data_IF_492611430737
#
_entry.id   IF_492611430737
#
_cell.length_a   1.000
_cell.length_b   1.000
_cell.length_c   1.000
_cell.angle_alpha   90.00
_cell.angle_beta   90.00
_cell.angle_gamma   90.00
#
_symmetry.space_group_name_H-M   'P 1'
#
loop_
_entity.id
_entity.type
_entity.pdbx_description
1 polymer ?
#
# COMPACT_ATOMS: atom_id res chain seq x y z
N UNK A 1 5.87 -22.24 -33.15
CA UNK A 1 5.60 -21.92 -31.32
C UNK A 1 5.52 -20.37 -30.85
N UNK A 2 4.31 -19.70 -31.07
CA UNK A 2 4.13 -18.15 -31.09
C UNK A 2 2.92 -18.45 -29.82
N UNK A 3 1.97 -19.80 -29.81
CA UNK A 3 0.75 -19.16 -29.11
C UNK A 3 0.98 -19.01 -27.77
N UNK A 4 1.89 -20.07 -27.28
CA UNK A 4 2.30 -20.15 -25.46
C UNK A 4 2.36 -19.11 -24.72
N UNK A 5 3.45 -17.97 -25.59
CA UNK A 5 3.91 -17.27 -25.27
C UNK A 5 3.25 -15.93 -24.90
N UNK A 6 1.91 -15.94 -25.34
CA UNK A 6 1.17 -14.90 -25.00
C UNK A 6 0.26 -14.77 -23.98
N UNK A 7 0.05 -16.14 -23.88
CA UNK A 7 -1.26 -16.84 -22.38
C UNK A 7 -0.32 -16.08 -21.51
N UNK A 8 1.29 -16.73 -21.35
CA UNK A 8 2.09 -16.79 -19.89
C UNK A 8 2.09 -15.04 -19.71
N UNK A 9 2.13 -14.09 -20.86
CA UNK A 9 2.25 -12.68 -20.48
C UNK A 9 1.36 -11.83 -20.04
N UNK A 10 -0.41 -12.56 -20.31
CA UNK A 10 -1.54 -12.12 -20.05
C UNK A 10 -1.72 -12.45 -18.66
N UNK A 11 -1.08 -13.76 -18.42
CA UNK A 11 -1.24 -14.34 -16.58
C UNK A 11 0.09 -13.32 -15.67
N UNK A 12 1.06 -13.24 -16.01
CA UNK A 12 1.79 -12.96 -15.43
C UNK A 12 1.21 -10.97 -15.56
N UNK A 13 0.82 -10.28 -16.19
CA UNK A 13 0.14 -8.73 -16.26
C UNK A 13 -1.46 -8.75 -15.04
N UNK A 14 -2.13 -9.96 -15.00
CA UNK A 14 -3.15 -10.29 -14.05
C UNK A 14 -2.57 -10.21 -12.55
N UNK A 15 -1.17 -11.09 -12.29
CA UNK A 15 -0.52 -11.01 -10.88
C UNK A 15 -0.13 -9.72 -10.53
N UNK A 16 0.62 -9.05 -11.28
CA UNK A 16 1.34 -7.95 -10.85
C UNK A 16 0.08 -6.59 -10.76
N UNK A 17 -0.90 -6.89 -11.71
CA UNK A 17 -1.47 -5.97 -11.20
C UNK A 17 -2.58 -5.86 -9.60
N UNK A 18 -2.76 -7.72 -9.84
CA UNK A 18 -3.15 -7.99 -8.49
C UNK A 18 -2.21 -7.44 -7.16
N UNK A 19 -1.23 -8.10 -7.46
CA UNK A 19 0.13 -7.33 -6.74
C UNK A 19 0.00 -5.86 -6.20
N UNK A 20 0.08 -5.47 -7.18
CA UNK A 20 -0.25 -3.53 -7.18
C UNK A 20 -1.53 -3.20 -6.66
N UNK A 21 -2.72 -4.13 -6.63
CA UNK A 21 -3.69 -3.59 -5.94
C UNK A 21 -3.92 -4.15 -4.68
N UNK A 22 -2.95 -5.00 -4.14
CA UNK A 22 -2.32 -4.80 -2.35
C UNK A 22 -1.80 -3.94 -1.73
N UNK A 23 -1.31 -2.49 -2.48
CA UNK A 23 -0.56 -1.40 -1.84
C UNK A 23 -1.57 -0.56 -2.38
N UNK A 24 -0.82 0.85 -1.19
CA UNK A 24 -1.52 1.86 -1.17
C UNK A 24 -0.47 2.79 -0.51
N UNK A 25 -0.33 3.69 -1.81
CA UNK A 25 1.09 4.59 -1.53
C UNK A 25 0.53 5.93 -0.97
N UNK A 26 1.42 6.36 0.48
CA UNK A 26 1.04 7.38 0.89
C UNK A 26 2.55 8.47 0.99
N UNK A 27 2.23 9.53 0.59
CA UNK A 27 3.19 10.46 0.66
C UNK A 27 3.70 11.05 1.78
N UNK A 28 4.66 10.55 2.95
CA UNK A 28 4.85 11.25 4.54
C UNK A 28 5.06 12.43 4.30
N UNK A 29 5.42 13.81 4.58
CA UNK A 29 6.23 14.68 4.51
C UNK A 29 6.91 15.11 6.22
N UNK A 30 7.96 15.08 6.50
CA UNK A 30 9.03 15.43 7.86
C UNK A 30 8.93 16.88 8.18
N UNK A 31 8.05 17.41 9.24
CA UNK A 31 7.61 18.31 10.12
C UNK A 31 8.28 19.12 10.21
N UNK A 32 9.85 18.39 10.62
CA UNK A 32 11.25 19.05 10.96
C UNK A 32 11.90 19.49 9.74
N UNK A 33 12.29 18.35 8.75
CA UNK A 33 13.51 18.71 7.39
C UNK A 33 12.77 19.00 6.41
N UNK A 34 11.36 18.52 6.47
CA UNK A 34 10.24 18.60 4.82
C UNK A 34 10.78 17.85 3.73
N UNK A 35 11.25 16.67 4.58
CA UNK A 35 11.64 15.34 3.44
C UNK A 35 10.42 14.91 3.03
N UNK A 36 10.00 14.15 1.75
CA UNK A 36 8.71 13.75 1.52
C UNK A 36 9.38 12.68 1.58
N UNK A 37 8.63 11.45 1.63
CA UNK A 37 8.69 10.15 1.69
C UNK A 37 7.97 9.17 1.08
N UNK A 38 7.91 8.40 0.11
CA UNK A 38 6.66 7.97 -0.09
C UNK A 38 6.79 6.19 0.21
N UNK A 39 5.77 6.13 1.11
CA UNK A 39 5.38 4.57 1.48
C UNK A 39 4.36 3.99 0.92
N UNK A 40 4.69 2.64 0.69
CA UNK A 40 3.66 1.76 0.20
C UNK A 40 2.91 0.72 1.23
N UNK A 41 2.14 0.79 1.91
CA UNK A 41 0.72 0.24 3.07
C UNK A 41 0.13 -1.27 2.35
N UNK A 42 0.63 -1.77 2.53
CA UNK A 42 -0.50 -3.56 2.28
C UNK A 42 -1.83 -3.43 2.73
N UNK A 43 -2.27 -3.43 2.14
CA UNK A 43 -3.93 -3.30 2.41
C UNK A 43 -4.20 -4.71 3.09
N UNK A 44 -3.81 -5.74 2.97
CA UNK A 44 -3.74 -7.44 3.80
C UNK A 44 -3.14 -7.15 5.52
N UNK A 45 -1.40 -6.43 5.13
CA UNK A 45 -0.77 -6.76 6.64
C UNK A 45 -0.32 -5.87 7.43
N UNK A 46 -1.01 -4.46 6.82
CA UNK A 46 -0.82 -3.05 7.45
C UNK A 46 -1.77 -2.12 7.84
N UNK A 47 -2.99 -2.79 7.58
CA UNK A 47 -4.02 -2.47 7.81
C UNK A 47 -5.38 -3.20 9.22
N UNK A 48 -4.91 -2.47 10.32
CA UNK A 48 -6.00 -3.21 11.32
C UNK A 48 -7.35 -2.51 11.31
N UNK A 49 -8.03 -3.60 11.49
CA UNK A 49 -9.32 -3.55 11.04
C UNK A 49 -9.66 -3.04 13.05
N UNK A 50 -11.00 -2.03 12.86
CA UNK A 50 -11.51 -2.01 14.17
C UNK A 50 -12.63 -2.56 14.04
N UNK A 51 -13.40 -3.56 13.64
CA UNK A 51 -14.40 -4.24 13.67
C UNK A 51 -15.68 -3.62 14.27
N UNK A 52 -15.81 -1.86 13.57
CA UNK A 52 -17.08 -1.19 14.10
C UNK A 52 -18.22 -1.98 13.62
N UNK A 53 -19.42 -1.65 14.22
CA UNK A 53 -20.06 -1.49 13.98
C UNK A 53 -21.52 -0.32 13.25
N UNK A 54 -22.55 -1.19 12.69
CA UNK A 54 -23.08 -0.39 11.73
C UNK A 54 -23.64 1.18 12.33
N UNK A 55 -23.31 2.09 11.71
CA UNK A 55 -24.01 3.48 12.70
C UNK A 55 -22.73 3.98 13.51
N UNK A 56 -22.02 3.68 14.00
CA UNK A 56 -20.68 4.25 14.89
C UNK A 56 -19.86 4.95 14.08
N UNK A 57 -19.40 6.65 14.61
CA UNK A 57 -19.10 7.06 14.18
C UNK A 57 -17.38 7.13 14.15
N UNK A 58 -16.85 7.41 13.22
CA UNK A 58 -15.50 7.26 13.15
C UNK A 58 -14.01 6.69 12.43
N UNK A 59 -13.01 6.08 11.98
CA UNK A 59 -12.48 5.50 11.21
C UNK A 59 -12.59 3.77 11.36
N UNK A 60 -12.80 3.47 9.96
CA UNK A 60 -12.92 1.75 10.00
C UNK A 60 -11.51 1.17 9.99
N UNK A 61 -10.44 1.56 10.19
CA UNK A 61 -9.39 0.74 9.80
C UNK A 61 -8.09 2.29 10.55
N UNK A 62 -7.31 1.43 11.49
CA UNK A 62 -6.21 2.07 12.17
C UNK A 62 -4.76 1.61 10.80
N UNK A 63 -3.87 2.38 10.90
CA UNK A 63 -2.46 2.32 10.37
C UNK A 63 -1.36 2.63 11.09
N UNK A 64 -0.29 1.66 11.69
CA UNK A 64 0.56 1.60 12.26
C UNK A 64 2.23 1.61 11.10
N UNK A 65 2.82 2.81 10.96
CA UNK A 65 4.23 2.47 10.18
C UNK A 65 5.12 3.53 10.84
N UNK A 66 6.27 2.54 11.07
CA UNK A 66 7.76 3.46 11.34
C UNK A 66 8.25 3.66 9.71
N UNK A 67 8.57 4.80 9.85
CA UNK A 67 8.96 5.63 8.83
C UNK A 67 10.51 6.19 9.36
N UNK A 68 11.90 5.95 8.67
CA UNK A 68 13.14 6.20 9.28
C UNK A 68 13.21 6.97 7.44
N UNK A 69 13.74 8.24 7.98
CA UNK A 69 13.79 9.47 6.33
C UNK A 69 15.71 9.50 6.63
N UNK A 70 16.19 9.94 5.32
CA UNK A 70 17.49 10.08 5.08
C UNK A 70 18.15 11.36 5.20
N UNK A 71 17.37 12.43 5.25
CA UNK A 71 17.73 13.97 5.32
C UNK A 71 17.58 14.41 6.35
N UNK A 72 17.20 13.68 7.07
CA UNK A 72 16.90 14.21 9.15
C UNK A 72 17.67 13.90 9.75
N UNK A 73 18.65 15.09 10.25
CA UNK A 73 19.65 15.33 11.56
C UNK A 73 18.71 14.76 12.56
#
# INVERSE_FOLDING_TARGET
MSFWSSLISKLKRGLIAEKEGDFISFNVKCNKCGEEIKINVNRRTDLQNLYKESGEPGPAYTLTKEILGKRCP
#
